data_IF_893171650398
#
_entry.id   IF_893171650398
#
_cell.length_a   1.000
_cell.length_b   1.000
_cell.length_c   1.000
_cell.angle_alpha   90.00
_cell.angle_beta   90.00
_cell.angle_gamma   90.00
#
_symmetry.space_group_name_H-M   'P 1'
#
loop_
_entity.id
_entity.type
_entity.pdbx_description
1 polymer ?
#
# COMPACT_ATOMS: atom_id res chain seq x y z
N UNK A 1 7.06 37.25 24.96
CA UNK A 1 6.37 37.01 23.74
C UNK A 1 6.41 35.34 23.46
N UNK A 2 4.78 35.28 22.72
CA UNK A 2 4.68 33.94 22.67
C UNK A 2 5.68 33.27 21.12
N UNK A 3 5.87 32.34 21.81
CA UNK A 3 7.02 31.96 20.88
C UNK A 3 6.56 31.40 19.58
N UNK A 4 6.76 32.23 18.32
CA UNK A 4 5.87 31.80 17.20
C UNK A 4 6.36 30.20 16.52
N UNK A 5 5.22 29.64 16.41
CA UNK A 5 5.45 28.52 15.29
C UNK A 5 5.97 28.33 13.73
N UNK A 6 6.67 27.48 13.43
CA UNK A 6 7.41 27.69 12.11
C UNK A 6 5.95 27.99 10.63
N UNK A 7 4.66 27.65 10.98
CA UNK A 7 3.62 27.62 9.92
C UNK A 7 3.21 28.89 10.41
N UNK A 8 3.64 29.67 11.29
CA UNK A 8 3.49 31.55 11.38
C UNK A 8 4.36 32.10 11.04
N UNK A 9 5.88 31.68 10.82
CA UNK A 9 6.87 31.74 10.39
C UNK A 9 6.89 31.94 8.91
N UNK A 10 6.05 30.71 8.40
CA UNK A 10 5.83 30.57 6.54
C UNK A 10 4.94 32.01 6.33
N UNK A 11 3.81 32.25 7.41
CA UNK A 11 2.84 33.00 6.66
C UNK A 11 3.12 34.46 6.94
N UNK A 12 4.02 34.42 7.94
CA UNK A 12 4.78 36.18 8.15
C UNK A 12 5.58 36.38 7.18
N UNK A 13 7.12 35.63 6.44
CA UNK A 13 7.64 35.09 5.48
C UNK A 13 6.39 35.78 3.74
N UNK A 14 5.34 35.02 3.65
CA UNK A 14 4.67 34.79 2.61
C UNK A 14 5.19 33.92 2.17
N UNK A 15 5.83 33.11 2.26
CA UNK A 15 6.33 31.64 1.71
C UNK A 15 5.38 29.85 2.23
N UNK A 16 4.54 30.66 2.56
CA UNK A 16 3.38 29.17 2.65
C UNK A 16 3.01 28.74 1.06
N UNK A 17 2.92 29.63 0.43
CA UNK A 17 2.24 29.13 -1.09
C UNK A 17 3.11 27.79 -1.43
N UNK A 18 4.72 28.41 -1.55
CA UNK A 18 5.78 28.00 -1.71
C UNK A 18 6.19 26.70 -1.00
N UNK A 19 6.17 26.74 0.60
CA UNK A 19 6.24 25.50 1.34
C UNK A 19 5.12 24.29 1.06
N UNK A 20 3.62 24.96 0.54
CA UNK A 20 2.46 23.89 0.27
C UNK A 20 3.08 22.96 -0.97
N UNK A 21 3.20 24.09 -2.04
CA UNK A 21 3.47 23.34 -3.49
C UNK A 21 4.65 22.21 -3.45
N UNK A 22 5.73 22.63 -2.23
CA UNK A 22 7.12 21.43 -2.08
C UNK A 22 6.28 20.19 -1.37
N UNK A 23 5.48 20.79 -0.82
CA UNK A 23 5.04 19.30 0.03
C UNK A 23 3.89 18.14 -0.70
N UNK A 24 2.85 19.17 -1.45
CA UNK A 24 2.44 18.26 -2.35
C UNK A 24 3.08 17.44 -3.51
N UNK A 25 4.51 18.35 -4.11
CA UNK A 25 5.42 17.61 -5.02
C UNK A 25 5.89 16.31 -4.37
N UNK A 26 6.74 16.45 -2.99
CA UNK A 26 7.22 16.03 -2.12
C UNK A 26 5.98 14.26 -2.17
N UNK A 27 5.28 14.94 -1.93
CA UNK A 27 3.80 13.67 -1.40
C UNK A 27 4.00 12.90 -3.08
N UNK A 28 3.32 13.67 -4.10
CA UNK A 28 3.54 12.97 -5.18
C UNK A 28 4.41 11.97 -6.31
N UNK A 29 5.71 12.16 -5.58
CA UNK A 29 7.11 11.86 -5.66
C UNK A 29 8.02 10.73 -4.88
N UNK A 30 6.76 10.83 -3.66
CA UNK A 30 6.83 9.75 -2.21
C UNK A 30 7.94 9.67 -1.67
N UNK A 31 8.33 10.86 -1.56
CA UNK A 31 9.32 11.17 -0.67
C UNK A 31 8.50 11.26 0.94
N UNK A 32 9.80 10.62 1.50
CA UNK A 32 10.12 10.11 3.07
C UNK A 32 9.36 11.64 3.81
N UNK A 33 8.73 11.06 5.20
CA UNK A 33 9.12 12.72 6.01
C UNK A 33 9.92 13.00 6.53
N UNK A 34 10.94 12.16 6.51
CA UNK A 34 12.22 12.39 6.94
C UNK A 34 13.10 13.42 6.00
N UNK A 35 12.99 12.92 4.80
CA UNK A 35 13.96 14.29 3.80
C UNK A 35 13.51 15.31 3.38
N UNK A 36 11.69 15.33 3.52
CA UNK A 36 10.81 16.48 3.24
C UNK A 36 11.08 17.61 4.41
N UNK A 37 11.06 16.98 5.33
CA UNK A 37 11.79 17.70 6.60
C UNK A 37 13.21 18.56 7.01
N UNK A 38 14.00 17.46 6.55
CA UNK A 38 15.41 17.97 6.34
C UNK A 38 15.70 18.90 5.54
N UNK A 39 14.69 19.15 4.07
CA UNK A 39 14.78 20.01 3.19
C UNK A 39 14.17 21.64 3.48
N UNK A 40 12.96 21.56 4.41
CA UNK A 40 12.48 22.45 4.96
C UNK A 40 13.34 23.07 6.48
N UNK A 41 14.39 22.13 6.92
CA UNK A 41 15.26 22.36 8.34
C UNK A 41 14.30 22.52 9.25
N UNK A 42 13.14 21.62 9.49
CA UNK A 42 12.48 21.37 10.36
C UNK A 42 12.88 19.50 11.06
N UNK A 43 12.25 19.69 12.30
CA UNK A 43 12.53 18.69 12.65
C UNK A 43 11.18 17.64 12.39
N UNK A 44 10.90 16.03 12.41
CA UNK A 44 9.76 15.20 12.21
C UNK A 44 8.62 15.88 13.40
N UNK A 45 9.21 15.88 14.22
CA UNK A 45 8.52 16.13 15.61
C UNK A 45 7.82 17.58 15.27
N UNK A 46 8.63 18.24 14.68
CA UNK A 46 7.67 19.63 14.72
C UNK A 46 6.67 19.73 13.34
N UNK A 47 7.38 19.02 12.05
CA UNK A 47 6.49 18.71 11.38
C UNK A 47 5.16 18.30 11.66
N UNK A 48 4.96 17.07 12.92
CA UNK A 48 3.83 16.09 13.22
C UNK A 48 3.12 16.98 13.89
N UNK A 49 3.20 17.87 14.84
CA UNK A 49 3.41 19.07 15.71
C UNK A 49 2.23 19.77 15.07
N UNK A 50 2.45 20.44 13.70
CA UNK A 50 2.25 21.20 13.09
C UNK A 50 0.86 20.56 12.39
N UNK A 51 0.77 19.12 11.36
CA UNK A 51 0.05 18.78 11.11
C UNK A 51 -1.38 18.67 11.70
N UNK A 52 -1.35 18.64 13.13
CA UNK A 52 -2.31 18.50 14.10
C UNK A 52 -2.88 19.52 14.79
N UNK A 53 -2.06 20.94 14.51
CA UNK A 53 -2.15 22.34 14.56
C UNK A 53 -2.99 22.59 13.17
N UNK A 54 -2.43 22.55 12.18
CA UNK A 54 -2.95 22.99 10.95
C UNK A 54 -3.29 21.87 10.02
N UNK A 55 -4.80 21.53 9.91
CA UNK A 55 -4.85 19.95 9.31
C UNK A 55 -4.83 20.51 7.52
N UNK A 56 -4.53 21.80 7.62
CA UNK A 56 -4.67 21.53 5.89
C UNK A 56 -3.52 21.61 5.12
N UNK A 57 -2.39 21.07 5.77
CA UNK A 57 -0.83 20.58 5.63
C UNK A 57 -1.10 19.13 5.27
N UNK A 58 -2.08 18.35 6.18
CA UNK A 58 -2.43 16.81 6.25
C UNK A 58 -3.03 16.57 4.93
N UNK A 59 -4.35 17.28 5.35
CA UNK A 59 -5.24 17.33 3.51
C UNK A 59 -4.22 18.05 2.52
N UNK A 60 -3.51 18.62 2.02
CA UNK A 60 -2.79 19.25 1.23
C UNK A 60 -1.67 17.76 0.91
N UNK A 61 -1.13 17.02 1.60
CA UNK A 61 -0.22 15.91 1.23
C UNK A 61 -1.14 14.42 0.76
N UNK A 62 -2.76 14.34 1.44
CA UNK A 62 -3.61 13.42 1.16
C UNK A 62 -4.01 13.77 0.16
N UNK A 63 -4.79 14.78 -0.96
CA UNK A 63 -5.10 15.16 -2.41
C UNK A 63 -4.07 14.76 -3.17
N UNK A 64 -2.22 15.17 -2.62
CA UNK A 64 -1.13 15.02 -3.71
C UNK A 64 -1.81 13.50 -3.97
N UNK A 65 -1.77 12.49 -2.87
CA UNK A 65 -1.39 11.13 -3.07
C UNK A 65 -2.61 10.57 -3.84
N UNK A 66 -3.63 11.17 -3.48
CA UNK A 66 -4.81 10.73 -4.24
C UNK A 66 -4.79 11.16 -5.83
N UNK A 67 -4.25 12.09 -6.19
CA UNK A 67 -3.93 12.52 -7.34
C UNK A 67 -3.03 11.78 -8.49
N UNK A 68 -1.76 11.42 -7.24
CA UNK A 68 -1.02 10.30 -7.88
C UNK A 68 -1.52 9.15 -7.86
N UNK A 69 -2.40 8.64 -6.81
CA UNK A 69 -3.48 7.48 -7.42
C UNK A 69 -3.65 7.05 -8.47
N UNK A 70 -4.92 8.51 -8.76
CA UNK A 70 -5.82 8.86 -9.84
C UNK A 70 -4.51 8.50 -10.95
N UNK A 71 -3.45 8.98 -11.38
CA UNK A 71 -2.87 9.51 -12.74
C UNK A 71 -2.36 7.62 -12.78
N UNK A 72 -1.25 7.19 -11.60
CA UNK A 72 -1.20 5.84 -11.56
C UNK A 72 -2.44 4.81 -12.00
N UNK A 73 -3.43 4.84 -11.67
CA UNK A 73 -4.58 3.86 -12.58
C UNK A 73 -5.23 4.29 -13.75
N UNK A 74 -5.14 5.95 -14.26
CA UNK A 74 -5.35 5.93 -15.48
C UNK A 74 -4.38 5.28 -16.50
N UNK A 75 -3.10 5.74 -16.11
CA UNK A 75 -1.98 5.26 -16.85
C UNK A 75 -2.01 3.75 -17.09
N UNK A 76 -2.23 3.13 -16.03
CA UNK A 76 -2.15 1.76 -15.78
C UNK A 76 -3.67 1.29 -16.58
N UNK A 77 -4.65 2.08 -16.27
CA UNK A 77 -5.95 1.66 -17.27
C UNK A 77 -5.28 1.71 -18.77
N UNK A 78 -5.10 2.59 -18.90
CA UNK A 78 -4.68 2.90 -20.58
C UNK A 78 -3.84 1.39 -21.05
N UNK A 79 -2.85 0.72 -20.10
CA UNK A 79 -2.14 0.01 -20.80
C UNK A 79 -2.59 -1.20 -20.68
N UNK A 80 -3.76 -1.72 -19.73
CA UNK A 80 -4.67 -2.38 -19.74
C UNK A 80 -5.45 -2.81 -21.25
N UNK A 81 -5.76 -1.62 -21.54
CA UNK A 81 -6.96 -1.92 -22.58
C UNK A 81 -5.86 -1.57 -24.04
N UNK A 82 -5.03 -1.20 -23.96
CA UNK A 82 -4.16 -0.94 -25.22
C UNK A 82 -4.37 0.92 -25.62
N UNK A 83 -3.28 1.23 -26.25
CA UNK A 83 -3.30 2.58 -27.20
C UNK A 83 -2.87 2.97 -27.97
N UNK A 84 -3.05 3.90 -28.78
CA UNK A 84 -2.07 4.42 -30.04
C UNK A 84 -1.63 5.63 -29.49
N UNK A 85 0.13 5.62 -29.91
CA UNK A 85 0.84 6.97 -29.56
C UNK A 85 0.92 7.43 -30.76
N UNK A 86 0.86 8.93 -30.99
CA UNK A 86 0.99 9.81 -32.35
C UNK A 86 2.82 9.96 -32.35
N UNK A 87 3.56 9.83 -32.67
CA UNK A 87 4.94 10.51 -32.54
C UNK A 87 4.84 11.12 -34.07
N UNK A 88 5.40 12.52 -33.51
CA UNK A 88 5.59 13.76 -34.21
C UNK A 88 7.06 13.78 -34.63
N UNK A 89 7.71 13.27 -35.69
CA UNK A 89 9.09 14.27 -36.25
C UNK A 89 9.27 14.88 -36.83
N UNK A 90 10.00 15.83 -36.29
CA UNK A 90 10.09 16.94 -37.42
C UNK A 90 11.34 16.92 -37.98
N UNK A 91 11.73 17.23 -38.89
CA UNK A 91 12.92 16.89 -39.93
C UNK A 91 13.30 18.36 -40.65
N UNK A 92 14.31 19.04 -39.70
CA UNK A 92 14.35 20.23 -40.45
C UNK A 92 15.43 20.57 -41.15
N UNK A 93 15.24 20.21 -42.52
CA UNK A 93 16.30 20.25 -43.78
C UNK A 93 16.48 21.61 -43.45
N UNK A 94 18.34 22.25 -43.43
CA UNK A 94 18.82 22.51 -43.60
C UNK A 94 19.30 23.16 -45.09
N UNK A 95 18.55 23.19 -45.78
CA UNK A 95 18.93 23.85 -47.01
C UNK A 95 19.74 25.34 -47.38
N UNK A 96 21.33 24.65 -47.57
CA UNK A 96 22.48 25.67 -47.45
C UNK A 96 22.06 26.83 -48.12
N UNK A 97 22.46 27.82 -47.50
CA UNK A 97 22.67 29.53 -48.09
C UNK A 97 21.43 30.26 -49.15
N UNK A 98 20.87 29.52 -50.39
CA UNK A 98 20.04 29.79 -51.09
C UNK A 98 18.41 29.54 -51.10
N UNK A 99 17.75 29.18 -49.84
CA UNK A 99 16.63 28.28 -49.87
C UNK A 99 16.44 28.70 -48.42
N UNK A 100 14.76 29.30 -48.38
CA UNK A 100 14.23 28.99 -46.96
C UNK A 100 14.16 27.43 -46.28
N UNK A 101 14.46 27.47 -44.91
CA UNK A 101 14.30 26.22 -44.44
C UNK A 101 12.87 25.44 -44.49
N UNK A 102 12.52 23.77 -45.01
CA UNK A 102 11.69 23.47 -45.53
C UNK A 102 11.14 22.46 -44.04
N UNK A 103 10.52 22.84 -43.41
CA UNK A 103 10.10 22.09 -42.00
C UNK A 103 8.99 20.78 -42.73
N UNK A 104 9.16 19.74 -42.39
CA UNK A 104 8.63 18.70 -42.84
C UNK A 104 8.28 17.78 -41.56
N UNK A 105 7.25 17.47 -41.27
CA UNK A 105 6.26 16.78 -40.00
C UNK A 105 6.00 15.91 -40.82
N UNK A 106 6.73 14.74 -40.10
CA UNK A 106 6.22 13.19 -40.06
C UNK A 106 5.34 12.95 -39.06
N UNK A 107 4.15 12.43 -39.29
CA UNK A 107 3.55 11.67 -38.64
C UNK A 107 3.48 10.28 -38.39
N UNK A 108 3.99 9.76 -37.49
CA UNK A 108 3.87 8.36 -37.30
C UNK A 108 3.09 7.57 -36.35
N UNK A 109 2.33 6.82 -36.23
CA UNK A 109 1.08 6.36 -35.23
C UNK A 109 1.38 4.49 -34.62
N UNK A 110 1.98 4.41 -33.91
CA UNK A 110 2.55 3.41 -33.14
C UNK A 110 1.63 2.70 -32.51
N UNK A 111 0.80 1.80 -32.57
CA UNK A 111 -0.23 1.00 -31.72
C UNK A 111 0.59 0.51 -30.22
N UNK A 112 0.32 0.51 -29.30
CA UNK A 112 0.89 -0.12 -27.68
C UNK A 112 -0.64 -1.06 -27.75
N UNK A 113 -0.27 -2.41 -27.38
CA UNK A 113 -1.30 -3.23 -27.60
C UNK A 113 -1.73 -3.65 -25.75
N UNK A 114 -2.60 -4.14 -25.69
CA UNK A 114 -3.43 -3.97 -23.86
C UNK A 114 -1.96 -5.30 -23.23
N UNK A 115 -2.49 -5.09 -22.29
CA UNK A 115 -1.43 -5.70 -21.55
C UNK A 115 -2.04 -6.41 -20.38
N UNK A 116 -1.80 -7.43 -20.39
CA UNK A 116 -2.56 -8.90 -19.66
C UNK A 116 -2.55 -8.40 -18.31
N UNK A 117 -1.40 -8.13 -17.57
CA UNK A 117 -1.03 -8.16 -16.65
C UNK A 117 -1.80 -6.78 -15.70
N UNK A 118 -1.48 -5.59 -16.66
CA UNK A 118 -2.49 -4.60 -16.12
C UNK A 118 -3.88 -4.67 -16.08
N UNK A 119 -4.00 -5.55 -16.86
CA UNK A 119 -5.80 -5.82 -16.81
C UNK A 119 -6.17 -6.49 -15.80
N UNK A 120 -5.18 -8.22 -15.38
CA UNK A 120 -5.71 -8.97 -14.63
C UNK A 120 -5.36 -7.93 -13.04
N UNK A 121 -4.49 -6.74 -12.69
CA UNK A 121 -4.33 -6.31 -11.57
C UNK A 121 -5.38 -5.51 -11.41
N UNK A 122 -6.13 -4.74 -11.89
CA UNK A 122 -6.90 -3.68 -12.01
C UNK A 122 -8.44 -4.73 -12.33
N UNK A 123 -8.66 -5.59 -12.30
CA UNK A 123 -9.66 -6.35 -12.25
C UNK A 123 -9.93 -7.62 -10.89
N UNK A 124 -8.95 -7.84 -10.65
CA UNK A 124 -8.12 -8.12 -9.07
C UNK A 124 -8.71 -6.78 -8.09
N UNK A 125 -7.96 -6.07 -8.25
CA UNK A 125 -7.69 -4.84 -7.39
C UNK A 125 -9.13 -4.09 -6.96
N UNK A 126 -10.40 -3.89 -8.09
CA UNK A 126 -11.22 -3.28 -8.21
C UNK A 126 -12.99 -4.61 -8.23
N UNK A 127 -12.76 -6.07 -8.36
CA UNK A 127 -13.58 -7.39 -8.20
C UNK A 127 -13.87 -7.88 -7.39
N UNK A 128 -12.41 -8.38 -7.64
CA UNK A 128 -12.21 -9.67 -6.07
C UNK A 128 -11.10 -10.00 -6.77
N UNK A 129 -10.79 -11.32 -5.66
CA UNK A 129 -9.47 -12.44 -6.14
C UNK A 129 -10.11 -13.14 -6.98
N UNK A 130 -11.17 -13.66 -7.91
CA UNK A 130 -11.39 -14.51 -8.96
C UNK A 130 -11.03 -13.94 -9.95
N UNK A 131 -10.89 -13.13 -10.35
CA UNK A 131 -9.69 -11.86 -11.40
C UNK A 131 -8.56 -12.77 -11.54
N UNK A 132 -7.86 -12.80 -10.53
CA UNK A 132 -6.09 -13.43 -10.09
C UNK A 132 -6.41 -14.80 -10.94
N UNK A 133 -4.71 -14.63 -11.42
CA UNK A 133 -4.36 -15.85 -11.87
C UNK A 133 -4.72 -16.97 -10.85
N UNK A 134 -4.36 -16.65 -9.62
CA UNK A 134 -4.70 -17.66 -8.43
C UNK A 134 -5.42 -18.18 -7.94
N UNK A 135 -6.98 -17.13 -8.61
CA UNK A 135 -8.12 -18.16 -8.18
C UNK A 135 -8.45 -18.86 -7.88
N UNK A 136 -8.47 -20.10 -8.73
CA UNK A 136 -8.19 -21.55 -8.28
C UNK A 136 -7.50 -22.11 -7.08
N UNK A 137 -6.50 -21.76 -7.04
CA UNK A 137 -5.47 -22.17 -5.97
C UNK A 137 -6.10 -21.76 -4.42
N UNK A 138 -6.85 -20.41 -4.56
CA UNK A 138 -6.83 -19.44 -3.31
C UNK A 138 -8.33 -20.05 -3.23
N UNK A 139 -9.32 -20.84 -4.20
CA UNK A 139 -10.38 -21.63 -4.03
C UNK A 139 -10.45 -22.65 -3.03
N UNK A 140 -9.19 -23.94 -3.50
CA UNK A 140 -8.52 -24.88 -2.88
C UNK A 140 -8.31 -24.64 -1.71
N UNK A 141 -7.32 -23.38 -1.59
CA UNK A 141 -7.03 -23.03 0.49
C UNK A 141 -8.26 -22.76 1.22
N UNK A 142 -9.40 -21.96 0.84
CA UNK A 142 -10.08 -21.37 1.61
C UNK A 142 -10.86 -22.88 1.90
N UNK A 143 -11.02 -24.25 0.40
CA UNK A 143 -12.06 -25.00 1.30
C UNK A 143 -11.22 -25.52 2.03
N UNK A 144 -9.99 -26.33 2.20
CA UNK A 144 -8.82 -26.81 2.76
C UNK A 144 -9.11 -26.65 4.33
N UNK A 145 -8.85 -24.64 4.68
CA UNK A 145 -9.14 -23.94 5.63
C UNK A 145 -10.49 -24.61 6.20
N UNK A 146 -11.55 -25.00 5.29
CA UNK A 146 -12.71 -24.64 5.66
C UNK A 146 -13.28 -25.97 6.17
N UNK A 147 -12.73 -26.90 5.61
CA UNK A 147 -12.97 -28.54 5.91
C UNK A 147 -11.48 -28.34 7.41
N UNK A 148 -10.90 -27.98 7.48
CA UNK A 148 -10.03 -27.93 8.36
C UNK A 148 -10.35 -27.19 9.79
N UNK A 149 -11.27 -26.42 9.71
CA UNK A 149 -12.15 -26.00 10.55
C UNK A 149 -13.31 -27.06 11.57
N UNK A 150 -12.28 -27.92 12.04
CA UNK A 150 -12.70 -28.91 12.77
C UNK A 150 -13.47 -28.24 13.90
N UNK A 151 -15.00 -27.87 14.35
CA UNK A 151 -15.49 -27.59 15.32
C UNK A 151 -15.68 -28.32 16.11
N UNK A 152 -14.71 -28.30 17.20
CA UNK A 152 -14.83 -29.03 18.69
C UNK A 152 -16.27 -28.47 19.30
N UNK A 153 -16.74 -29.88 19.19
CA UNK A 153 -17.94 -29.40 19.77
C UNK A 153 -18.49 -29.53 21.00
N UNK A 154 -18.95 -29.04 22.03
CA UNK A 154 -18.72 -28.99 23.14
C UNK A 154 -18.64 -30.70 23.96
N UNK A 155 -18.89 -31.50 23.35
CA UNK A 155 -19.20 -33.20 23.26
C UNK A 155 -17.97 -33.32 23.50
N UNK A 156 -17.16 -32.84 22.33
CA UNK A 156 -15.15 -33.43 22.39
C UNK A 156 -14.65 -32.85 23.40
N UNK A 157 -14.95 -31.60 23.55
CA UNK A 157 -14.38 -30.87 24.80
C UNK A 157 -14.42 -31.59 25.96
N UNK A 158 -15.64 -32.13 26.34
CA UNK A 158 -16.12 -32.80 27.90
C UNK A 158 -15.60 -34.25 27.31
N UNK A 159 -15.64 -34.51 26.40
CA UNK A 159 -15.08 -36.21 26.27
C UNK A 159 -13.10 -35.84 26.56
N UNK A 160 -12.47 -35.39 26.00
CA UNK A 160 -11.27 -35.23 25.88
C UNK A 160 -10.82 -34.57 27.81
N UNK A 161 -11.58 -33.88 28.13
CA UNK A 161 -11.52 -33.27 29.73
C UNK A 161 -11.51 -34.58 30.66
N UNK A 162 -12.91 -35.12 30.34
CA UNK A 162 -12.97 -36.80 31.04
C UNK A 162 -11.99 -37.85 31.04
N UNK A 163 -11.58 -38.22 29.51
CA UNK A 163 -10.34 -39.03 29.94
C UNK A 163 -8.89 -38.34 30.44
N UNK A 164 -9.07 -36.71 30.08
CA UNK A 164 -7.52 -36.64 31.05
C UNK A 164 -7.95 -36.88 32.29
N UNK A 165 -9.12 -36.21 33.04
CA UNK A 165 -9.23 -36.01 34.45
C UNK A 165 -9.02 -37.53 35.08
N UNK A 166 -9.83 -38.89 34.33
CA UNK A 166 -9.81 -40.02 34.68
C UNK A 166 -8.44 -40.56 34.43
N UNK A 167 -7.32 -40.11 33.40
CA UNK A 167 -6.42 -40.53 33.32
C UNK A 167 -5.04 -39.73 35.20
N UNK A 168 -5.55 -38.78 35.41
CA UNK A 168 -4.79 -38.30 36.19
C UNK A 168 -5.36 -38.73 37.40
N UNK A 169 -6.26 -38.74 37.61
CA UNK A 169 -7.05 -39.82 39.27
C UNK A 169 -6.50 -41.24 39.32
N UNK A 170 -6.52 -41.71 38.13
CA UNK A 170 -5.65 -42.78 38.42
C UNK A 170 -4.10 -43.05 38.56
N UNK A 171 -3.32 -41.76 37.67
CA UNK A 171 -2.31 -42.07 38.40
C UNK A 171 -1.84 -41.52 39.60
N UNK A 172 -2.73 -40.67 40.44
CA UNK A 172 -3.11 -40.49 41.98
C UNK A 172 -3.32 -41.46 42.60
N UNK A 173 -4.28 -42.28 42.50
CA UNK A 173 -4.19 -43.20 43.16
C UNK A 173 -2.95 -44.46 43.00
N UNK A 174 -2.22 -44.09 42.00
CA UNK A 174 -0.84 -45.19 41.82
C UNK A 174 -0.16 -44.82 43.01
N UNK A 175 0.18 -43.32 42.98
CA UNK A 175 1.30 -43.17 43.39
C UNK A 175 0.85 -42.70 45.29
N UNK A 176 -0.71 -42.76 45.59
CA UNK A 176 -0.94 -42.55 46.78
C UNK A 176 -0.69 -43.86 47.49
N UNK A 177 -1.27 -45.27 46.90
CA UNK A 177 -1.09 -46.61 47.71
C UNK A 177 0.47 -46.74 47.03
N UNK A 178 1.37 -46.28 46.48
CA UNK A 178 2.96 -47.08 47.05
C UNK A 178 3.27 -46.16 48.11
N UNK A 179 3.01 -45.04 48.86
CA UNK A 179 3.06 -44.59 49.99
C UNK A 179 2.89 -45.01 51.35
N UNK A 180 1.65 -45.67 51.48
CA UNK A 180 1.12 -46.31 52.30
C UNK A 180 1.68 -47.81 52.90
N UNK A 181 2.70 -48.15 51.95
CA UNK A 181 3.16 -49.48 51.95
C UNK A 181 4.90 -49.14 52.44
N UNK A 182 5.28 -47.71 52.70
CA UNK A 182 6.36 -47.49 53.12
C UNK A 182 6.67 -47.25 54.58
N UNK A 183 5.51 -46.52 55.01
CA UNK A 183 5.15 -46.22 56.26
C UNK A 183 5.04 -47.31 57.25
N UNK A 184 4.29 -48.75 57.01
CA UNK A 184 4.55 -49.52 58.10
C UNK A 184 5.18 -50.67 58.02
N UNK A 185 6.72 -50.91 57.41
CA UNK A 185 7.37 -51.60 57.89
C UNK A 185 8.99 -51.39 58.44
#
# INVERSE_FOLDING_TARGET
MANKDTYQLWVETRKLDEVFEFIKECSRKLVTQKEMCKHLGITQDTFTRLKRKYPEIEKAQFEAKINLKMDLTGALYKRAIGYDVTEETQHIDDAGKTRAPRRKIVRTTRHIPADKYSAVYLLTKHFGREYSDKAYELKILEEKIKASKEEWTIDDIITTKNIKYKKMVSIQIFSGMNLLNILVS
#
